data_IF_337030589476
#
_entry.id   IF_337030589476
#
_cell.length_a   1.000
_cell.length_b   1.000
_cell.length_c   1.000
_cell.angle_alpha   90.00
_cell.angle_beta   90.00
_cell.angle_gamma   90.00
#
_symmetry.space_group_name_H-M   'P 1'
#
loop_
_entity.id
_entity.type
_entity.pdbx_description
1 polymer ?
#
# COMPACT_ATOMS: atom_id res chain seq x y z
N UNK A 1 -18.77 1.77 -7.12
CA UNK A 1 -18.20 1.74 -6.02
C UNK A 1 -18.11 2.95 -4.49
N UNK A 2 -18.19 2.40 -2.88
CA UNK A 2 -18.37 3.74 -2.41
C UNK A 2 -16.78 3.92 -1.56
N UNK A 3 -16.16 4.87 -2.36
CA UNK A 3 -14.54 4.97 -2.21
C UNK A 3 -14.47 5.94 -0.83
N UNK A 4 -15.26 5.79 -0.14
CA UNK A 4 -14.98 6.42 1.32
C UNK A 4 -15.81 4.81 2.21
N UNK A 5 -16.00 3.76 2.12
CA UNK A 5 -16.04 2.64 3.06
C UNK A 5 -14.96 1.77 3.45
N UNK A 6 -14.85 1.90 4.30
CA UNK A 6 -13.77 1.14 5.28
C UNK A 6 -13.67 -0.07 5.15
N UNK A 7 -12.19 -0.53 4.90
CA UNK A 7 -12.21 -1.49 4.51
C UNK A 7 -12.47 -2.86 5.88
N UNK A 8 -12.59 -2.82 6.82
CA UNK A 8 -12.71 -3.38 8.14
C UNK A 8 -12.01 -3.92 8.36
N UNK A 9 -11.81 -4.54 9.57
CA UNK A 9 -11.12 -5.94 10.73
C UNK A 9 -10.71 -6.85 9.59
N UNK A 10 -11.83 -7.56 9.38
CA UNK A 10 -11.60 -8.63 8.69
C UNK A 10 -10.80 -9.03 7.42
N UNK A 11 -10.65 -7.98 6.16
CA UNK A 11 -10.07 -7.54 5.38
C UNK A 11 -8.75 -7.22 5.57
N UNK A 12 -8.76 -6.18 6.76
CA UNK A 12 -7.18 -5.86 7.21
C UNK A 12 -6.60 -6.82 7.78
N UNK A 13 -6.88 -8.20 8.52
CA UNK A 13 -6.53 -9.27 8.84
C UNK A 13 -5.71 -10.13 7.62
N UNK A 14 -6.80 -10.21 7.03
CA UNK A 14 -6.65 -11.06 6.08
C UNK A 14 -5.11 -10.97 5.15
N UNK A 15 -5.09 -9.56 5.12
CA UNK A 15 -3.74 -8.74 4.21
C UNK A 15 -2.66 -8.98 5.02
N UNK A 16 -2.94 -8.67 6.43
CA UNK A 16 -1.70 -8.75 7.34
C UNK A 16 -1.31 -10.37 7.24
N UNK A 17 -2.20 -11.35 7.19
CA UNK A 17 -1.84 -12.87 7.06
C UNK A 17 -0.94 -13.42 5.98
N UNK A 18 -1.68 -12.43 4.92
CA UNK A 18 -1.05 -13.02 3.78
C UNK A 18 0.47 -11.78 3.15
N UNK A 19 0.53 -10.94 3.57
CA UNK A 19 1.51 -10.11 3.47
C UNK A 19 3.08 -10.74 3.89
N UNK A 20 2.31 -11.31 5.87
CA UNK A 20 3.67 -11.99 6.23
C UNK A 20 3.89 -13.37 5.53
N UNK A 21 3.88 -14.03 4.53
CA UNK A 21 3.58 -15.31 3.90
C UNK A 21 4.38 -14.72 2.81
N UNK A 22 3.98 -13.83 2.11
CA UNK A 22 4.23 -13.70 0.28
C UNK A 22 5.34 -12.37 0.20
N UNK A 23 5.92 -11.98 1.57
CA UNK A 23 6.57 -10.52 1.37
C UNK A 23 5.99 -9.56 1.02
N UNK A 24 5.21 -9.06 -0.31
CA UNK A 24 4.90 -8.28 -0.19
C UNK A 24 4.10 -7.88 -1.49
N UNK A 25 2.80 -7.16 -1.61
CA UNK A 25 1.94 -6.82 -2.07
C UNK A 25 1.99 -5.83 -3.17
N UNK A 26 2.04 -5.99 -4.44
CA UNK A 26 2.65 -4.76 -5.08
C UNK A 26 1.76 -5.40 -6.73
N UNK A 27 1.64 -4.38 -7.65
CA UNK A 27 1.57 -4.83 -9.01
C UNK A 27 3.17 -5.07 -9.51
N UNK A 28 3.19 -5.69 -10.33
CA UNK A 28 4.43 -5.86 -11.52
C UNK A 28 4.03 -5.61 -12.81
N UNK A 29 4.94 -4.38 -12.78
CA UNK A 29 5.16 -4.30 -14.69
C UNK A 29 6.40 -3.24 -14.35
N UNK A 30 6.96 -2.97 -15.45
CA UNK A 30 8.09 -2.16 -15.64
C UNK A 30 8.00 -1.09 -15.56
N UNK A 31 8.80 -0.80 -14.71
CA UNK A 31 8.54 0.87 -14.33
C UNK A 31 7.73 1.34 -12.91
N UNK A 32 7.14 2.14 -13.24
CA UNK A 32 6.19 2.81 -11.67
C UNK A 32 4.92 1.94 -11.70
N UNK A 33 5.36 0.98 -10.55
CA UNK A 33 4.32 0.12 -9.96
C UNK A 33 3.30 0.52 -9.22
N UNK A 34 2.98 1.86 -8.47
CA UNK A 34 2.03 2.16 -7.88
C UNK A 34 2.36 2.25 -6.49
N UNK A 35 1.04 1.71 -5.57
CA UNK A 35 1.96 1.92 -4.29
C UNK A 35 1.54 0.17 -3.65
N UNK A 36 2.23 0.09 -2.80
CA UNK A 36 1.96 -1.43 -2.21
C UNK A 36 2.15 -1.63 -0.62
N UNK A 37 2.12 -3.19 -0.45
CA UNK A 37 3.11 -3.15 0.82
C UNK A 37 4.02 -3.99 0.96
N UNK A 38 5.27 -3.82 1.86
CA UNK A 38 6.36 -4.98 1.22
C UNK A 38 6.43 -5.27 3.24
N UNK A 39 7.04 -6.37 3.55
CA UNK A 39 7.84 -6.62 5.36
C UNK A 39 8.78 -7.22 4.91
N UNK A 40 9.93 -6.72 5.55
CA UNK A 40 11.38 -7.21 5.47
C UNK A 40 11.58 -7.95 6.47
N UNK A 41 10.29 -8.73 7.25
CA UNK A 41 11.12 -9.27 8.23
C UNK A 41 10.88 -8.58 9.77
N UNK A 42 10.73 -7.53 10.15
CA UNK A 42 10.44 -6.60 10.90
C UNK A 42 9.55 -5.64 11.10
N UNK A 43 9.51 -4.88 10.06
CA UNK A 43 8.39 -3.99 9.69
C UNK A 43 7.42 -4.00 8.54
N UNK A 44 6.43 -3.47 8.44
CA UNK A 44 6.20 -3.13 7.62
C UNK A 44 5.89 -1.93 6.65
N UNK A 45 5.98 -1.59 5.70
CA UNK A 45 6.57 -0.24 4.78
C UNK A 45 5.09 -0.66 4.00
N UNK A 46 4.20 0.54 3.73
CA UNK A 46 3.29 1.52 2.85
C UNK A 46 4.28 2.03 1.61
N UNK A 47 4.42 2.01 0.75
CA UNK A 47 5.51 2.13 -0.19
C UNK A 47 5.57 2.22 -1.96
N UNK A 48 6.01 2.77 -2.47
CA UNK A 48 5.93 3.47 -3.87
C UNK A 48 6.50 2.39 -4.46
N UNK A 49 6.61 1.39 -5.65
CA UNK A 49 7.45 0.09 -6.12
C UNK A 49 7.62 0.37 -7.11
N UNK A 50 8.30 0.18 -8.02
CA UNK A 50 9.54 0.31 -9.98
C UNK A 50 9.95 -1.01 -10.06
N UNK A 51 9.75 -1.15 -11.11
CA UNK A 51 10.44 -2.61 -11.38
C UNK A 51 9.93 -3.75 -10.75
N UNK A 52 8.44 -3.94 -9.68
CA UNK A 52 8.47 -4.54 -9.01
C UNK A 52 9.32 -4.93 -7.49
N UNK A 53 9.78 -3.59 -7.50
CA UNK A 53 10.91 -3.85 -6.04
C UNK A 53 9.72 -2.61 -4.98
N UNK A 54 10.01 -2.78 -4.24
CA UNK A 54 9.82 -1.61 -3.22
C UNK A 54 10.58 -0.23 -2.97
N UNK A 55 10.41 0.99 -3.02
CA UNK A 55 11.20 2.13 -3.01
C UNK A 55 11.54 2.43 -1.80
N UNK A 56 12.22 2.03 -0.77
CA UNK A 56 12.32 2.14 0.31
C UNK A 56 13.54 3.74 1.05
N UNK A 57 13.64 4.38 -0.14
CA UNK A 57 13.77 5.96 0.51
C UNK A 57 12.91 6.22 0.95
N UNK A 58 13.22 7.74 1.83
CA UNK A 58 12.11 8.32 2.26
C UNK A 58 11.44 9.07 1.59
N UNK A 59 10.34 9.04 1.78
CA UNK A 59 9.61 10.41 0.73
C UNK A 59 9.78 11.62 1.26
N UNK A 60 9.79 12.47 0.33
CA UNK A 60 10.36 13.74 -0.31
C UNK A 60 11.96 13.45 0.34
N UNK A 61 13.07 13.26 -1.20
CA UNK A 61 13.98 13.34 -0.95
C UNK A 61 14.57 15.09 -1.69
N UNK A 62 15.92 15.65 -2.17
CA UNK A 62 16.07 16.77 -1.89
C UNK A 62 15.75 17.22 -3.45
N UNK A 63 14.90 16.67 -4.07
CA UNK A 63 14.67 16.47 -5.86
C UNK A 63 12.94 16.73 -5.87
N UNK A 64 12.64 17.09 -4.52
CA UNK A 64 11.17 16.85 -4.60
C UNK A 64 10.08 15.64 -4.70
N UNK A 65 10.71 14.69 -5.50
CA UNK A 65 10.09 13.31 -5.67
C UNK A 65 9.23 12.68 -4.43
N UNK A 66 7.71 12.70 -5.36
CA UNK A 66 6.49 11.88 -4.84
C UNK A 66 7.13 10.56 -4.98
N UNK A 67 7.92 10.05 -4.45
CA UNK A 67 8.37 8.47 -4.48
C UNK A 67 8.99 8.14 -2.97
N UNK A 68 9.06 6.92 -3.00
CA UNK A 68 9.60 6.20 -1.62
C UNK A 68 8.56 5.98 -0.52
N UNK A 69 9.03 5.64 1.05
CA UNK A 69 8.02 5.22 2.39
C UNK A 69 7.40 6.07 2.80
N UNK A 70 5.56 6.17 2.19
CA UNK A 70 4.72 6.94 2.97
C UNK A 70 4.49 6.49 4.07
N UNK A 71 4.24 5.58 4.62
CA UNK A 71 4.24 5.04 6.19
C UNK A 71 5.20 4.09 6.65
N UNK A 72 5.85 3.53 7.53
CA UNK A 72 6.44 2.20 8.33
C UNK A 72 5.61 2.06 9.49
N UNK A 73 5.41 0.94 9.65
CA UNK A 73 4.89 0.14 10.95
C UNK A 73 5.63 -0.59 11.70
N UNK A 74 5.95 -0.85 12.69
CA UNK A 74 6.91 -1.31 13.54
C UNK A 74 6.05 -2.38 14.10
N UNK A 75 4.85 -2.50 14.63
CA UNK A 75 4.20 -4.06 14.90
C UNK A 75 2.63 -4.02 13.63
N UNK A 76 2.81 -5.77 13.87
CA UNK A 76 1.73 -5.64 13.09
C UNK A 76 0.34 -5.28 13.49
N UNK A 77 0.10 -5.18 14.71
CA UNK A 77 -1.28 -4.54 14.98
C UNK A 77 -1.62 -3.52 14.53
N UNK A 78 -0.73 -2.44 14.70
CA UNK A 78 -0.42 -0.98 14.60
C UNK A 78 -0.96 -0.99 12.55
N UNK A 79 -0.44 -1.77 12.20
CA UNK A 79 -0.83 -2.07 10.20
C UNK A 79 -1.94 -2.35 10.20
N UNK A 80 -2.42 -3.44 10.85
CA UNK A 80 -4.07 -4.18 10.47
C UNK A 80 -4.67 -3.09 11.45
N UNK A 81 -4.66 -2.38 12.27
CA UNK A 81 -5.47 -1.38 13.09
C UNK A 81 -5.99 0.00 11.48
N UNK A 82 -4.71 0.41 11.16
CA UNK A 82 -4.93 1.74 10.10
C UNK A 82 -5.41 1.01 8.97
N UNK A 83 -5.40 -0.05 8.28
CA UNK A 83 -5.34 -0.51 7.15
C UNK A 83 -7.04 -1.21 7.38
N UNK A 84 -7.88 -1.29 8.39
CA UNK A 84 -9.00 -1.26 8.56
C UNK A 84 -9.64 -0.30 8.51
N UNK A 85 -9.02 1.01 8.78
CA UNK A 85 -9.59 1.93 9.25
C UNK A 85 -9.07 3.20 7.35
N UNK A 86 -8.89 2.43 6.35
CA UNK A 86 -8.44 3.19 4.89
C UNK A 86 -9.75 2.79 4.28
N UNK A 87 -9.58 3.81 3.68
CA UNK A 87 -10.78 3.90 2.24
C UNK A 87 -9.74 4.00 0.68
N UNK A 88 -10.98 3.65 -0.08
CA UNK A 88 -10.35 3.73 -1.73
C UNK A 88 -10.28 4.76 -1.60
N UNK A 89 -10.54 5.60 -1.10
CA UNK A 89 -10.30 7.69 -1.37
C UNK A 89 -9.32 8.00 -0.39
N UNK A 90 -9.21 7.33 0.75
CA UNK A 90 -7.60 7.80 1.97
C UNK A 90 -6.85 6.79 1.19
N UNK A 91 -6.17 5.98 0.51
CA UNK A 91 -5.27 5.74 -0.11
C UNK A 91 -4.92 5.88 -1.79
N UNK A 92 -6.21 7.02 -2.27
CA UNK A 92 -6.17 7.52 -3.35
C UNK A 92 -4.57 8.16 -4.29
N UNK A 93 -3.50 8.58 -2.86
CA UNK A 93 -2.79 9.87 -3.04
C UNK A 93 -3.11 11.04 -3.67
N UNK A 94 -4.75 11.55 -3.27
CA UNK A 94 -5.13 12.96 -3.47
C UNK A 94 -4.48 13.74 -2.64
N UNK A 95 -3.90 13.36 -1.40
CA UNK A 95 -2.99 14.67 -1.01
C UNK A 95 -1.40 14.73 -1.51
N UNK A 96 -1.19 14.12 -2.60
CA UNK A 96 -0.13 14.81 -3.35
C UNK A 96 -0.54 15.76 -3.94
N UNK A 97 -1.11 16.22 -4.60
CA UNK A 97 -1.66 17.54 -5.39
C UNK A 97 -1.02 16.96 -7.13
N UNK A 98 -0.59 16.15 -6.76
CA UNK A 98 -0.06 15.62 -8.78
C UNK A 98 -1.03 14.20 -9.13
N UNK A 99 -1.26 14.80 -10.14
CA UNK A 99 -2.19 13.82 -11.15
C UNK A 99 -1.70 12.48 -11.24
N UNK A 100 -0.33 12.50 -11.48
CA UNK A 100 -0.08 10.90 -11.78
C UNK A 100 0.60 10.07 -10.93
N UNK A 101 -0.11 10.70 -9.73
CA UNK A 101 0.04 9.57 -8.41
C UNK A 101 -1.29 9.96 -7.96
N UNK A 102 -1.95 11.16 -8.01
CA UNK A 102 -3.84 10.35 -7.67
C UNK A 102 -4.05 9.16 -8.63
N UNK A 103 -5.11 8.02 -7.67
CA UNK A 103 -5.59 7.26 -8.57
C UNK A 103 -4.51 6.21 -9.02
N UNK A 104 -3.68 6.21 -9.40
CA UNK A 104 -2.75 5.72 -9.79
C UNK A 104 -1.55 4.62 -9.42
N UNK A 105 -2.64 3.56 -10.04
CA UNK A 105 -2.12 2.09 -8.75
C UNK A 105 -2.09 2.17 -7.61
N UNK A 106 -3.09 2.51 -7.32
CA UNK A 106 -3.00 2.65 -5.83
C UNK A 106 -3.58 1.10 -4.97
N UNK A 107 -3.78 1.13 -3.93
CA UNK A 107 -4.42 0.23 -3.22
C UNK A 107 -5.53 0.21 -2.97
N UNK A 108 -6.20 -0.62 -3.12
CA UNK A 108 -7.98 -0.53 -2.99
C UNK A 108 -8.67 -1.61 -2.75
N UNK A 109 -9.70 -1.65 -2.00
CA UNK A 109 -10.49 -2.89 -1.62
C UNK A 109 -10.59 -4.36 -2.57
N UNK A 110 -11.20 -3.12 -3.54
CA UNK A 110 -11.25 -4.78 -4.50
C UNK A 110 -9.76 -5.21 -4.99
N UNK A 111 -8.93 -4.51 -4.65
CA UNK A 111 -7.59 -5.38 -5.17
C UNK A 111 -7.32 -6.48 -4.25
N UNK A 112 -7.67 -5.89 -2.62
CA UNK A 112 -7.13 -6.66 -1.84
C UNK A 112 -8.11 -7.81 -1.64
N UNK A 113 -9.19 -7.47 -1.88
CA UNK A 113 -10.35 -8.60 -1.74
C UNK A 113 -10.20 -9.93 -2.76
N UNK A 114 -9.47 -10.01 -4.16
CA UNK A 114 -9.12 -10.44 -4.81
C UNK A 114 -8.21 -11.11 -4.74
N UNK A 115 -7.07 -9.96 -4.31
CA UNK A 115 -5.76 -10.74 -3.80
C UNK A 115 -5.51 -11.84 -2.82
N UNK A 116 -6.77 -11.75 -1.78
CA UNK A 116 -6.95 -12.89 -0.80
C UNK A 116 -8.27 -13.77 -1.05
N UNK A 117 -8.59 -13.73 -2.25
CA UNK A 117 -9.58 -14.49 -2.47
C UNK A 117 -9.04 -16.12 -3.62
N UNK A 118 -7.83 -15.49 -4.24
CA UNK A 118 -6.62 -16.17 -5.32
C UNK A 118 -5.69 -16.59 -4.28
N UNK A 119 -5.20 -16.35 -2.99
CA UNK A 119 -4.33 -17.26 -2.15
C UNK A 119 -4.47 -18.13 -1.43
#
# INVERSE_FOLDING_TARGET
MNSDLKFGEDLANKVVQYLMKQTQISNYHKEYCGTGFYFDGQNIFYTHFFDGYPDLEHYQNSENRYSGIIRTFHEMMEFQDWLANQSDRKLSGEESQDDFYSYNQRITKLRLEKLILES
#
